data_IF_826481181250
#
_entry.id   IF_826481181250
#
_cell.length_a   1.000
_cell.length_b   1.000
_cell.length_c   1.000
_cell.angle_alpha   90.00
_cell.angle_beta   90.00
_cell.angle_gamma   90.00
#
_symmetry.space_group_name_H-M   'P 1'
#
loop_
_entity.id
_entity.type
_entity.pdbx_description
1 polymer ?
#
# COMPACT_ATOMS: atom_id res chain seq x y z
N UNK A 1 3.95 -6.49 -9.73
CA UNK A 1 2.82 -7.07 -9.88
C UNK A 1 2.82 -6.69 -8.07
N UNK A 2 1.24 -6.09 -8.26
CA UNK A 2 0.64 -5.44 -6.87
C UNK A 2 0.15 -6.43 -5.49
N UNK A 3 1.28 -6.72 -4.61
CA UNK A 3 1.06 -7.66 -3.44
C UNK A 3 -0.30 -7.50 -2.57
N UNK A 4 -1.50 -7.90 -1.70
CA UNK A 4 -2.30 -7.54 -1.06
C UNK A 4 -1.45 -7.65 0.45
N UNK A 5 -0.84 -8.33 0.49
CA UNK A 5 -0.36 -8.47 2.08
C UNK A 5 1.03 -7.36 2.02
N UNK A 6 1.15 -6.69 1.20
CA UNK A 6 1.95 -5.65 1.11
C UNK A 6 1.08 -4.31 1.74
N UNK A 7 0.39 -3.92 0.54
CA UNK A 7 -0.63 -3.23 0.91
C UNK A 7 -1.80 -3.27 2.46
N UNK A 8 -2.09 -3.65 2.45
CA UNK A 8 -3.00 -4.71 3.39
C UNK A 8 -2.11 -3.81 5.39
N UNK A 9 -0.87 -4.56 5.01
CA UNK A 9 0.35 -4.10 5.94
C UNK A 9 0.37 -2.41 6.27
N UNK A 10 0.39 -1.54 5.53
CA UNK A 10 0.88 -0.49 4.85
C UNK A 10 -0.77 0.38 5.48
N UNK A 11 -1.59 -0.31 5.09
CA UNK A 11 -2.99 0.53 5.59
C UNK A 11 -3.45 0.10 6.99
N UNK A 12 -2.78 -0.91 7.61
CA UNK A 12 -2.63 -1.56 9.07
C UNK A 12 -2.20 -0.72 9.58
N UNK A 13 -0.81 -0.51 9.18
CA UNK A 13 0.36 0.38 9.94
C UNK A 13 -0.37 1.71 9.68
N UNK A 14 -1.02 2.58 9.05
CA UNK A 14 -1.11 3.69 8.98
C UNK A 14 -2.48 4.07 10.18
N UNK A 15 -3.75 3.39 10.13
CA UNK A 15 -4.47 3.24 10.54
C UNK A 15 -4.10 3.25 12.38
N UNK A 16 -2.85 2.20 12.38
CA UNK A 16 -2.27 1.83 14.38
C UNK A 16 -1.56 3.70 14.11
N UNK A 17 -0.94 3.90 13.27
CA UNK A 17 -0.05 5.22 13.45
C UNK A 17 -1.48 6.57 14.01
N UNK A 18 -2.06 6.49 13.02
CA UNK A 18 -3.19 7.37 12.90
C UNK A 18 -4.28 7.41 14.62
N UNK A 19 -4.03 6.44 14.67
CA UNK A 19 -4.82 6.06 16.17
C UNK A 19 -3.51 6.48 17.23
N UNK A 20 -2.43 6.86 17.11
CA UNK A 20 -1.30 6.82 17.80
C UNK A 20 -1.18 5.60 19.16
N UNK A 21 -1.47 4.43 18.67
CA UNK A 21 -1.47 3.14 18.96
C UNK A 21 0.60 2.56 18.40
N UNK A 22 0.74 1.90 19.74
CA UNK A 22 2.23 1.29 19.79
C UNK A 22 2.06 -0.23 19.06
N UNK A 23 3.00 -0.73 18.82
CA UNK A 23 2.55 -2.09 18.48
C UNK A 23 2.39 -2.97 19.45
N UNK A 24 3.03 -2.54 20.67
CA UNK A 24 2.69 -3.26 21.94
C UNK A 24 1.43 -3.14 22.29
N UNK A 25 0.14 -1.75 22.29
CA UNK A 25 -0.89 -1.54 22.74
C UNK A 25 -1.65 -2.93 21.82
N UNK A 26 -1.69 -2.88 20.85
CA UNK A 26 -2.59 -3.12 19.63
C UNK A 26 -1.95 -5.10 19.92
N UNK A 27 -0.97 -5.55 20.40
CA UNK A 27 -0.12 -6.73 20.60
C UNK A 27 -1.12 -7.31 21.35
N UNK A 28 -1.08 -6.38 22.96
CA UNK A 28 -2.01 -6.77 24.31
C UNK A 28 -3.76 -6.96 23.45
N UNK A 29 -3.75 -6.12 22.99
CA UNK A 29 -5.68 -6.10 22.83
C UNK A 29 -5.83 -7.46 21.31
N UNK A 30 -5.38 -7.36 20.72
CA UNK A 30 -5.73 -8.23 19.14
C UNK A 30 -4.70 -9.68 20.37
N UNK A 31 -4.26 -9.85 20.62
CA UNK A 31 -3.87 -11.48 21.67
C UNK A 31 -3.06 -12.10 20.37
N UNK A 32 -2.09 -11.14 19.60
CA UNK A 32 -0.88 -12.00 18.73
C UNK A 32 0.49 -10.96 19.11
N UNK A 33 1.13 -11.99 18.89
CA UNK A 33 2.89 -11.08 19.06
C UNK A 33 2.76 -10.37 18.55
N UNK A 34 3.62 -8.88 19.05
CA UNK A 34 3.71 -7.52 18.52
C UNK A 34 4.71 -7.89 16.99
N UNK A 35 6.00 -9.01 17.04
CA UNK A 35 6.49 -9.75 16.28
C UNK A 35 5.74 -10.04 14.88
N UNK A 36 5.18 -10.81 15.02
CA UNK A 36 3.96 -11.17 14.20
C UNK A 36 3.00 -9.63 13.61
N UNK A 37 2.67 -9.38 14.61
CA UNK A 37 2.03 -7.73 13.61
C UNK A 37 3.32 -7.07 12.93
N UNK A 38 4.62 -6.63 13.55
CA UNK A 38 5.27 -6.00 12.75
C UNK A 38 5.36 -6.48 11.21
N UNK A 39 5.50 -7.96 11.29
CA UNK A 39 6.00 -8.58 10.52
C UNK A 39 4.43 -8.58 8.98
N UNK A 40 3.41 -8.38 9.61
CA UNK A 40 2.17 -8.62 9.09
C UNK A 40 2.07 -7.29 7.87
N UNK A 41 2.17 -5.94 9.05
CA UNK A 41 2.51 -4.73 8.54
C UNK A 41 3.89 -4.14 7.46
N UNK A 42 4.81 -5.12 7.40
CA UNK A 42 5.80 -5.14 6.30
C UNK A 42 5.64 -5.83 5.28
N UNK A 43 4.02 -6.46 4.97
CA UNK A 43 4.14 -7.34 4.22
C UNK A 43 4.49 -8.55 4.06
N UNK A 44 5.32 -8.99 4.98
CA UNK A 44 5.84 -10.39 5.00
C UNK A 44 4.98 -11.55 5.67
N UNK A 45 4.74 -11.29 6.15
CA UNK A 45 3.11 -12.38 6.27
C UNK A 45 1.84 -12.26 5.63
N UNK A 46 1.02 -13.09 5.43
CA UNK A 46 -0.58 -13.50 5.02
C UNK A 46 -1.13 -13.24 6.33
N UNK A 47 -2.01 -12.30 6.44
CA UNK A 47 -3.21 -12.41 7.52
C UNK A 47 -4.35 -13.05 7.21
N UNK A 48 -4.17 -14.23 8.11
CA UNK A 48 -5.79 -15.08 8.22
C UNK A 48 -7.15 -13.98 8.57
N UNK A 49 -8.22 -14.15 8.05
CA UNK A 49 -9.20 -13.62 8.09
C UNK A 49 -9.46 -13.31 9.82
N UNK A 50 -8.79 -14.41 10.54
CA UNK A 50 -9.16 -14.21 12.20
C UNK A 50 -8.01 -13.45 12.36
N UNK A 51 -7.08 -13.23 11.90
CA UNK A 51 -6.42 -12.43 12.75
C UNK A 51 -6.63 -10.56 11.92
N UNK A 52 -7.22 -10.86 10.49
CA UNK A 52 -7.42 -9.43 10.49
C UNK A 52 -8.55 -8.90 11.21
N UNK A 53 -10.03 -9.72 11.86
CA UNK A 53 -10.53 -9.32 12.27
C UNK A 53 -9.98 -8.62 13.85
N UNK A 54 -9.05 -9.58 14.43
CA UNK A 54 -9.09 -9.21 15.92
C UNK A 54 -8.02 -7.66 15.42
N UNK A 55 -7.13 -7.44 14.48
CA UNK A 55 -6.41 -6.31 14.32
C UNK A 55 -7.66 -5.38 14.47
N UNK A 56 -8.40 -5.27 13.54
CA UNK A 56 -9.38 -4.32 13.23
C UNK A 56 -10.12 -4.04 14.29
N UNK A 57 -10.56 -5.47 15.31
CA UNK A 57 -11.63 -4.81 16.90
C UNK A 57 -10.04 -4.20 17.49
N UNK A 58 -8.48 -4.71 17.39
CA UNK A 58 -7.88 -3.88 18.64
C UNK A 58 -7.73 -2.46 18.00
N UNK A 59 -7.97 -2.14 16.47
CA UNK A 59 -7.23 -0.70 15.95
C UNK A 59 -8.71 0.37 15.95
N UNK A 60 -9.86 -0.75 16.44
CA UNK A 60 -11.08 -0.10 16.53
C UNK A 60 -11.35 0.39 15.25
N UNK A 61 -11.54 -0.49 13.88
CA UNK A 61 -11.89 0.28 12.49
C UNK A 61 -13.07 -1.01 12.15
N UNK A 62 -13.51 -1.02 11.31
CA UNK A 62 -14.43 -1.40 10.49
C UNK A 62 -13.14 -2.19 9.52
N UNK A 63 -13.49 -3.64 9.09
CA UNK A 63 -13.10 -4.90 7.93
C UNK A 63 -13.37 -3.82 6.61
N UNK A 64 -14.71 -3.35 6.69
CA UNK A 64 -15.07 -2.74 4.97
C UNK A 64 -14.49 -1.58 5.31
N UNK A 65 -13.62 -0.26 6.08
CA UNK A 65 -12.92 0.33 5.47
C UNK A 65 -11.95 0.70 5.32
N UNK A 66 -11.09 -0.86 6.09
CA UNK A 66 -9.86 -1.52 5.90
C UNK A 66 -9.63 -1.44 4.49
N UNK A 67 -11.02 -2.59 4.04
CA UNK A 67 -10.67 -3.26 2.95
C UNK A 67 -10.74 -2.10 1.49
N UNK A 68 -11.88 -0.85 2.07
CA UNK A 68 -12.11 -0.24 1.28
C UNK A 68 -10.73 1.01 1.05
N UNK A 69 -9.58 0.84 1.69
CA UNK A 69 -8.72 1.67 1.75
C UNK A 69 -7.57 1.22 0.97
N UNK A 70 -7.94 -0.35 1.19
CA UNK A 70 -6.63 -0.89 0.41
C UNK A 70 -7.04 -1.04 -1.31
N UNK A 71 -7.84 -1.24 -1.17
CA UNK A 71 -8.61 -1.16 -2.56
C UNK A 71 -8.19 0.45 -3.50
N UNK A 72 -8.09 1.57 -2.66
CA UNK A 72 -7.77 2.70 -3.22
C UNK A 72 -6.47 2.76 -3.13
N UNK A 73 -5.74 2.28 -2.40
CA UNK A 73 -4.09 1.51 -2.73
C UNK A 73 -3.81 0.67 -3.74
N UNK A 74 -4.33 0.01 -4.07
CA UNK A 74 -4.17 -0.55 -5.18
C UNK A 74 -4.56 0.01 -6.35
N UNK A 75 -5.55 0.30 -6.12
CA UNK A 75 -6.18 1.20 -7.72
C UNK A 75 -4.56 2.11 -7.83
N UNK A 76 -4.05 2.67 -7.01
CA UNK A 76 -3.04 3.72 -6.81
C UNK A 76 -1.90 2.74 -7.85
N UNK A 77 -1.70 1.96 -7.08
CA UNK A 77 0.05 1.29 -7.39
C UNK A 77 -0.51 0.64 -8.87
N UNK A 78 -1.38 -0.20 -8.88
CA UNK A 78 -1.82 -0.48 -10.33
C UNK A 78 -1.77 0.67 -11.71
N UNK A 79 -2.22 1.57 -11.42
CA UNK A 79 -2.40 2.95 -11.93
C UNK A 79 -0.43 3.91 -12.33
N UNK A 80 -0.26 3.34 -11.38
CA UNK A 80 1.83 3.74 -11.08
C UNK A 80 2.54 3.03 -11.98
N UNK A 81 2.06 1.10 -11.98
CA UNK A 81 2.66 0.39 -12.75
C UNK A 81 2.32 0.42 -14.36
N UNK A 82 1.45 0.65 -14.77
CA UNK A 82 1.11 1.48 -16.14
C UNK A 82 1.95 2.10 -16.55
N UNK A 83 1.65 3.57 -15.84
CA UNK A 83 2.36 4.83 -16.04
C UNK A 83 3.59 4.45 -16.79
N UNK A 84 4.35 3.69 -15.88
CA UNK A 84 5.78 3.26 -16.00
C UNK A 84 6.11 2.08 -16.78
N UNK A 85 5.08 1.58 -17.33
CA UNK A 85 5.50 0.88 -18.28
C UNK A 85 5.35 1.31 -19.64
N UNK A 86 4.31 2.57 -19.64
CA UNK A 86 4.45 3.00 -21.27
C UNK A 86 5.98 3.70 -21.80
N UNK A 87 6.12 3.71 -22.54
CA UNK A 87 7.75 4.26 -23.42
C UNK A 87 6.90 5.34 -23.38
N UNK A 88 8.11 6.74 -22.64
CA UNK A 88 8.03 8.44 -22.95
C UNK A 88 8.59 7.72 -24.20
N UNK A 89 7.49 8.45 -25.22
CA UNK A 89 7.95 8.26 -26.79
C UNK A 89 8.59 10.28 -26.90
N UNK A 90 9.84 10.20 -26.40
CA UNK A 90 10.61 11.47 -26.89
C UNK A 90 9.99 11.60 -28.17
N UNK A 91 9.18 12.51 -28.86
CA UNK A 91 9.18 13.44 -30.33
C UNK A 91 10.33 14.16 -30.38
N UNK A 92 11.46 13.68 -30.51
CA UNK A 92 12.48 14.67 -31.27
C UNK A 92 12.04 15.27 -32.10
N UNK A 93 11.93 16.86 -32.23
CA UNK A 93 12.08 17.90 -33.16
C UNK A 93 12.82 17.74 -33.80
N UNK A 94 12.50 17.10 -34.55
CA UNK A 94 13.59 17.05 -36.26
C UNK A 94 12.55 17.76 -37.26
N UNK A 95 13.10 18.58 -37.23
CA UNK A 95 12.47 19.61 -38.43
C UNK A 95 12.20 21.65 -37.95
N UNK A 96 13.86 21.99 -38.16
CA UNK A 96 13.56 23.27 -38.10
C UNK A 96 15.36 23.57 -38.03
N UNK A 97 15.90 23.06 -38.93
CA UNK A 97 17.51 23.64 -40.06
C UNK A 97 16.99 23.77 -41.81
N UNK A 98 16.47 24.85 -41.93
CA UNK A 98 16.41 25.13 -43.54
C UNK A 98 17.78 25.43 -43.72
N UNK A 99 18.34 24.53 -44.79
CA UNK A 99 19.27 24.98 -45.38
C UNK A 99 19.06 26.03 -46.62
N UNK A 100 19.69 27.06 -45.87
CA UNK A 100 19.57 28.45 -46.75
C UNK A 100 21.31 28.72 -46.65
N UNK A 101 21.93 28.23 -47.90
CA UNK A 101 22.57 29.37 -49.06
C UNK A 101 23.67 29.83 -48.47
N UNK A 102 25.07 29.72 -49.15
CA UNK A 102 25.03 29.70 -50.42
C UNK A 102 26.84 29.27 -50.89
#
# INVERSE_FOLDING_TARGET
MVLFRRLLGEVLRTQRMHRGLTLREVSADARVSLGYISEIERGQKEASSELLASLCSALDVSLADVLRDVSDAIAVEEQALELAATPITVRSRSGDVVASAA
#
